data_IF_933772707792
#
_entry.id   IF_933772707792
#
_cell.length_a   1.000
_cell.length_b   1.000
_cell.length_c   1.000
_cell.angle_alpha   90.00
_cell.angle_beta   90.00
_cell.angle_gamma   90.00
#
_symmetry.space_group_name_H-M   'P 1'
#
loop_
_entity.id
_entity.type
_entity.pdbx_description
1 polymer ?
#
# COMPACT_ATOMS: atom_id res chain seq x y z
N UNK A 1 44.74 -14.64 1.92
CA UNK A 1 43.67 -16.03 1.23
C UNK A 1 42.29 -15.95 2.32
N UNK A 2 41.29 -15.64 2.51
CA UNK A 2 39.82 -15.57 3.30
C UNK A 2 39.82 -17.47 3.85
N UNK A 3 39.45 -17.26 5.25
CA UNK A 3 39.50 -18.61 5.28
C UNK A 3 37.75 -19.39 4.72
N UNK A 4 37.91 -20.47 4.50
CA UNK A 4 37.02 -21.30 3.98
C UNK A 4 35.77 -21.94 5.40
N UNK A 5 35.94 -21.25 6.66
CA UNK A 5 35.18 -21.78 7.55
C UNK A 5 34.11 -21.66 8.07
N UNK A 6 33.89 -20.20 7.76
CA UNK A 6 32.85 -19.90 8.80
C UNK A 6 31.50 -19.65 8.38
N UNK A 7 30.54 -21.13 8.48
CA UNK A 7 29.08 -20.46 8.31
C UNK A 7 28.18 -19.48 9.33
N UNK A 8 27.88 -18.65 8.24
CA UNK A 8 27.02 -17.62 8.60
C UNK A 8 25.98 -17.85 9.46
N UNK A 9 25.66 -16.82 10.47
CA UNK A 9 24.21 -17.72 11.32
C UNK A 9 23.22 -17.41 10.27
N UNK A 10 22.32 -18.77 10.05
CA UNK A 10 21.01 -19.12 9.89
C UNK A 10 20.05 -17.79 10.22
N UNK A 11 19.36 -17.12 9.81
CA UNK A 11 18.42 -15.94 10.33
C UNK A 11 17.31 -16.73 11.63
N UNK A 12 17.21 -16.33 12.65
CA UNK A 12 15.92 -16.87 13.17
C UNK A 12 14.71 -17.09 12.19
N UNK A 13 14.20 -18.20 11.91
CA UNK A 13 13.50 -18.73 11.76
C UNK A 13 11.87 -17.82 12.58
N UNK A 14 11.41 -16.88 11.36
CA UNK A 14 9.96 -16.30 12.06
C UNK A 14 9.13 -17.16 12.03
N UNK A 15 8.73 -18.00 13.69
CA UNK A 15 7.55 -18.94 13.78
C UNK A 15 6.50 -17.55 13.73
N UNK A 16 5.90 -18.10 12.74
CA UNK A 16 4.54 -17.30 12.77
C UNK A 16 3.70 -17.07 14.52
N UNK A 17 3.66 -16.12 14.78
CA UNK A 17 3.94 -15.14 15.48
C UNK A 17 2.07 -14.71 14.75
N UNK A 18 0.81 -15.75 15.33
CA UNK A 18 -0.55 -15.29 14.32
C UNK A 18 -0.79 -14.15 15.54
N UNK A 19 -1.32 -12.99 15.07
CA UNK A 19 -1.72 -12.29 16.23
C UNK A 19 -3.16 -12.67 16.03
N UNK A 20 -3.70 -12.80 17.28
CA UNK A 20 -5.39 -12.92 17.48
C UNK A 20 -5.70 -12.03 17.13
N UNK A 21 -7.07 -13.13 15.75
CA UNK A 21 -7.41 -12.83 14.92
C UNK A 21 -8.50 -12.13 15.28
N UNK A 22 -8.77 -10.83 15.11
CA UNK A 22 -10.35 -9.72 15.66
C UNK A 22 -10.74 -9.94 14.45
N UNK A 23 -11.17 -11.35 14.22
CA UNK A 23 -12.38 -11.44 12.78
C UNK A 23 -13.33 -10.83 13.20
N UNK A 24 -13.70 -9.67 12.50
CA UNK A 24 -14.89 -9.72 12.20
C UNK A 24 -15.56 -10.01 11.15
N UNK A 25 -16.89 -10.59 11.55
CA UNK A 25 -18.17 -11.19 11.23
C UNK A 25 -17.99 -11.24 9.49
N UNK A 26 -17.30 -10.58 8.95
CA UNK A 26 -17.94 -10.59 7.40
C UNK A 26 -16.39 -11.54 6.43
N UNK A 27 -16.87 -12.48 5.38
CA UNK A 27 -16.19 -13.35 4.93
C UNK A 27 -15.22 -12.30 3.93
N UNK A 28 -14.56 -13.08 3.46
CA UNK A 28 -13.23 -12.07 2.21
C UNK A 28 -13.82 -11.84 1.41
N UNK A 29 -14.94 -11.89 0.60
CA UNK A 29 -15.95 -11.95 -0.56
C UNK A 29 -16.60 -10.36 -0.12
N UNK A 30 -16.97 -10.11 1.00
CA UNK A 30 -17.71 -9.09 1.21
C UNK A 30 -16.60 -8.39 1.81
N UNK A 31 -15.33 -7.99 2.58
CA UNK A 31 -14.43 -7.20 2.25
C UNK A 31 -13.99 -6.79 1.28
N UNK A 32 -13.63 -7.32 0.17
CA UNK A 32 -13.54 -7.27 -1.69
C UNK A 32 -14.64 -6.37 -2.11
N UNK A 33 -16.33 -7.15 -2.05
CA UNK A 33 -16.70 -6.35 -2.21
C UNK A 33 -16.98 -4.58 -1.84
N UNK A 34 -17.26 -4.80 -0.39
CA UNK A 34 -16.90 -3.29 0.21
C UNK A 34 -16.00 -2.63 -0.16
N UNK A 35 -14.94 -3.00 -0.43
CA UNK A 35 -13.46 -1.81 -0.87
C UNK A 35 -14.04 -1.57 -2.33
N UNK A 36 -14.96 -2.50 -3.45
CA UNK A 36 -14.97 -2.14 -4.56
C UNK A 36 -15.93 -1.35 -4.31
N UNK A 37 -16.49 -0.85 -3.78
CA UNK A 37 -17.75 -0.15 -3.39
C UNK A 37 -17.22 1.13 -3.14
N UNK A 38 -16.37 1.18 -2.45
CA UNK A 38 -15.64 2.82 -1.66
C UNK A 38 -15.24 2.91 -2.59
N UNK A 39 -13.76 2.13 -3.40
CA UNK A 39 -13.27 2.43 -4.78
C UNK A 39 -14.06 2.97 -5.69
N UNK A 40 -15.28 3.04 -6.35
CA UNK A 40 -16.06 3.25 -7.44
C UNK A 40 -16.52 4.84 -6.28
N UNK A 41 -16.67 5.24 -5.58
CA UNK A 41 -17.32 6.52 -4.85
C UNK A 41 -16.19 7.26 -4.86
N UNK A 42 -15.15 6.65 -4.38
CA UNK A 42 -13.37 7.44 -4.52
C UNK A 42 -13.47 7.79 -5.67
N UNK A 43 -13.35 7.51 -7.05
CA UNK A 43 -12.99 7.79 -8.29
C UNK A 43 -13.53 9.33 -9.10
N UNK A 44 -14.95 9.33 -8.14
CA UNK A 44 -15.26 10.48 -8.59
C UNK A 44 -15.31 11.78 -7.60
N UNK A 45 -14.54 11.35 -6.50
CA UNK A 45 -14.52 12.19 -4.90
C UNK A 45 -14.32 14.02 -6.07
N UNK A 46 -13.90 14.74 -5.26
CA UNK A 46 -14.19 16.33 -5.29
C UNK A 46 -14.13 16.93 -4.07
N UNK A 47 -14.04 16.14 -2.59
CA UNK A 47 -14.00 16.84 -1.11
C UNK A 47 -12.91 17.51 -1.39
N UNK A 48 -11.67 17.98 -2.33
CA UNK A 48 -10.50 18.78 -1.41
C UNK A 48 -9.92 18.73 -3.27
N UNK A 49 -9.41 20.28 -2.94
CA UNK A 49 -8.62 21.05 -3.99
C UNK A 49 -7.62 19.82 -5.26
N UNK A 50 -7.26 19.01 -4.85
CA UNK A 50 -6.46 17.49 -5.37
C UNK A 50 -7.44 17.50 -6.60
N UNK A 51 -8.49 17.27 -6.21
CA UNK A 51 -9.37 16.59 -7.40
C UNK A 51 -9.53 17.40 -8.71
N UNK A 52 -8.99 18.44 -9.14
CA UNK A 52 -8.96 19.37 -10.34
C UNK A 52 -7.40 19.03 -11.01
N UNK A 53 -6.35 18.43 -9.99
CA UNK A 53 -4.87 18.44 -10.85
C UNK A 53 -4.39 17.02 -10.86
N UNK A 54 -5.38 15.77 -10.05
CA UNK A 54 -5.14 14.64 -10.35
C UNK A 54 -5.43 14.12 -11.78
N UNK A 55 -4.33 13.12 -12.42
CA UNK A 55 -5.41 12.16 -13.35
C UNK A 55 -5.81 11.46 -13.37
N UNK A 56 -5.94 10.74 -11.95
CA UNK A 56 -7.15 10.06 -11.72
C UNK A 56 -6.54 9.75 -9.79
N UNK A 57 -7.65 8.94 -9.28
CA UNK A 57 -7.51 8.23 -7.99
C UNK A 57 -6.91 6.71 -8.06
N UNK A 58 -5.96 6.89 -7.41
CA UNK A 58 -5.23 6.09 -6.53
C UNK A 58 -6.02 5.34 -4.99
N UNK A 59 -6.54 4.31 -5.10
CA UNK A 59 -7.02 3.35 -4.41
C UNK A 59 -6.01 2.91 -3.17
N UNK A 60 -5.77 1.85 -3.87
CA UNK A 60 -4.97 1.18 -3.12
C UNK A 60 -4.78 -0.21 -3.83
N UNK A 61 -4.20 -1.44 -3.68
CA UNK A 61 -4.13 -2.45 -4.46
C UNK A 61 -3.83 -3.68 -3.38
N UNK A 62 -3.83 -5.04 -3.78
CA UNK A 62 -2.90 -5.96 -2.87
C UNK A 62 -4.18 -6.96 -2.10
N UNK A 63 -4.48 -7.84 -1.58
CA UNK A 63 -5.26 -8.25 -1.02
C UNK A 63 -6.03 -8.16 0.18
N UNK A 64 -7.62 -7.87 -0.31
CA UNK A 64 -8.10 -7.05 0.56
C UNK A 64 -8.67 -7.79 2.37
N UNK A 65 -7.97 -9.11 2.24
CA UNK A 65 -7.89 -9.73 3.53
C UNK A 65 -6.51 -10.00 4.13
N UNK A 66 -5.39 -9.13 3.28
CA UNK A 66 -4.19 -9.60 4.18
C UNK A 66 -3.86 -8.89 5.68
N UNK A 67 -3.02 -9.54 6.14
CA UNK A 67 -2.89 -9.01 7.53
C UNK A 67 -1.83 -8.11 7.95
N UNK A 68 -1.24 -7.33 6.70
CA UNK A 68 -0.66 -6.73 6.68
C UNK A 68 -0.93 -5.43 5.53
N UNK A 69 -1.16 -4.43 5.96
CA UNK A 69 -0.99 -3.06 5.18
C UNK A 69 -0.07 -2.07 5.03
N UNK A 70 0.70 -1.73 4.32
CA UNK A 70 1.45 -0.65 4.19
C UNK A 70 0.19 0.89 3.82
N UNK A 71 0.79 1.63 4.62
CA UNK A 71 -0.05 3.07 4.34
C UNK A 71 0.81 4.36 3.89
N UNK A 72 1.46 4.47 2.73
CA UNK A 72 2.12 5.33 2.34
C UNK A 72 1.12 7.23 2.55
N UNK A 73 2.02 8.27 2.32
CA UNK A 73 1.41 9.25 2.43
C UNK A 73 0.99 9.85 1.26
N UNK A 74 1.00 9.98 -0.53
CA UNK A 74 0.36 10.52 -1.05
C UNK A 74 0.46 9.71 -2.73
N UNK A 75 -0.29 9.33 -3.58
CA UNK A 75 0.34 8.75 -4.90
C UNK A 75 1.02 10.03 -5.43
N UNK A 76 2.39 9.72 -6.23
CA UNK A 76 3.24 10.17 -6.63
C UNK A 76 3.62 10.52 -8.52
N UNK A 77 4.15 10.86 -9.27
CA UNK A 77 3.73 10.67 -10.75
C UNK A 77 2.85 9.49 -11.38
N UNK A 78 4.22 8.60 -11.32
CA UNK A 78 3.92 7.40 -11.71
C UNK A 78 2.70 6.68 -10.94
N UNK A 79 2.13 6.95 -10.02
CA UNK A 79 1.10 6.37 -9.25
C UNK A 79 -0.06 6.87 -10.33
N UNK A 80 -0.49 8.50 -10.16
CA UNK A 80 -1.29 8.72 -10.51
C UNK A 80 -1.48 8.89 -12.21
N UNK A 81 -0.36 8.35 -12.81
CA UNK A 81 -0.79 8.13 -14.23
C UNK A 81 -1.23 6.34 -14.43
N UNK A 82 -0.86 5.30 -13.56
CA UNK A 82 -1.44 3.89 -13.15
C UNK A 82 -2.35 3.86 -12.47
N UNK A 83 -2.63 4.62 -12.15
CA UNK A 83 -3.84 4.31 -10.98
C UNK A 83 -3.60 3.51 -10.12
N UNK A 84 -2.38 3.12 -9.50
CA UNK A 84 -1.97 1.83 -8.89
C UNK A 84 -0.60 2.50 -7.93
N UNK A 85 -0.92 2.10 -6.55
CA UNK A 85 0.37 2.69 -5.54
C UNK A 85 1.73 2.46 -5.83
N UNK A 86 2.17 2.98 -5.62
CA UNK A 86 3.73 2.59 -5.10
C UNK A 86 4.30 1.55 -6.46
N UNK A 87 4.44 2.40 -7.25
CA UNK A 87 4.94 1.92 -8.77
C UNK A 87 6.57 2.66 -9.60
N UNK A 88 6.60 3.64 -8.18
CA UNK A 88 7.76 4.63 -8.64
C UNK A 88 9.19 3.58 -8.07
N UNK A 89 9.87 4.56 -8.14
CA UNK A 89 10.99 4.11 -6.85
C UNK A 89 11.05 3.51 -6.07
N UNK A 90 10.65 4.27 -4.94
CA UNK A 90 10.13 3.59 -3.50
C UNK A 90 9.21 2.57 -3.63
N UNK A 91 8.31 2.10 -5.04
CA UNK A 91 7.71 1.24 -5.09
C UNK A 91 8.41 -0.05 -5.25
N UNK A 92 9.76 -0.11 -6.11
CA UNK A 92 10.44 -1.00 -6.24
C UNK A 92 11.39 -1.33 -4.76
N UNK A 93 11.45 -0.44 -4.46
CA UNK A 93 12.57 -0.26 -2.79
C UNK A 93 11.41 -1.46 -1.82
N UNK A 94 10.15 -0.84 -1.95
CA UNK A 94 9.42 -1.77 -0.79
C UNK A 94 9.10 -2.90 -1.28
N UNK A 95 8.89 -3.95 -2.78
CA UNK A 95 8.77 -4.70 -3.47
C UNK A 95 10.31 -5.76 -2.97
N UNK A 96 11.80 -5.01 -3.02
CA UNK A 96 12.61 -5.62 -2.16
C UNK A 96 12.33 -6.06 -0.75
N UNK A 97 12.40 -5.19 -0.16
CA UNK A 97 11.74 -4.96 1.76
C UNK A 97 11.13 -6.66 1.41
N UNK A 98 9.52 -6.50 1.03
CA UNK A 98 8.86 -7.18 1.08
C UNK A 98 9.10 -8.94 0.80
N UNK A 99 10.52 -9.31 -0.27
CA UNK A 99 10.74 -10.12 -0.92
C UNK A 99 11.50 -10.45 0.14
N UNK A 100 12.71 -9.92 1.12
CA UNK A 100 13.46 -9.97 1.97
C UNK A 100 12.81 -10.72 3.15
N UNK A 101 11.39 -10.71 2.97
CA UNK A 101 10.37 -11.06 4.58
C UNK A 101 9.70 -12.42 3.99
N UNK A 102 9.96 -12.69 2.88
CA UNK A 102 9.25 -13.75 2.12
C UNK A 102 7.90 -13.38 1.90
N UNK A 103 7.38 -12.42 1.90
CA UNK A 103 5.96 -11.70 0.98
C UNK A 103 6.03 -11.49 -0.15
N UNK A 104 5.30 -10.88 -0.88
CA UNK A 104 4.86 -10.59 -2.14
C UNK A 104 3.70 -9.63 -2.09
N UNK A 105 3.92 -8.47 -3.31
CA UNK A 105 2.91 -7.76 -3.15
C UNK A 105 1.42 -7.88 -3.19
N UNK A 106 1.22 -8.73 -3.76
CA UNK A 106 -0.30 -9.69 -3.56
C UNK A 106 -0.61 -9.77 -2.64
N UNK A 107 0.32 -10.50 -1.27
CA UNK A 107 -0.22 -10.94 -0.01
C UNK A 107 -0.10 -9.58 1.12
N UNK A 108 -0.52 -8.63 0.77
CA UNK A 108 -0.34 -7.95 1.37
C UNK A 108 -1.26 -6.69 1.05
N UNK A 109 -1.87 -5.38 1.38
CA UNK A 109 -2.72 -4.39 1.27
C UNK A 109 -1.73 -3.27 0.94
N UNK A 110 -1.57 -2.40 0.32
CA UNK A 110 -1.00 -1.11 -0.03
C UNK A 110 -1.66 -0.06 -0.41
N UNK A 111 -1.98 1.31 -0.25
CA UNK A 111 -2.81 2.26 0.04
C UNK A 111 -2.12 3.80 0.47
N UNK A 112 -2.42 4.93 0.06
CA UNK A 112 -1.61 6.09 0.87
C UNK A 112 -3.26 6.93 1.90
N UNK A 113 -2.90 7.58 2.53
CA UNK A 113 -3.57 8.64 3.15
C UNK A 113 -4.36 9.49 2.13
N UNK A 114 -3.69 10.36 1.28
CA UNK A 114 -4.25 10.79 0.26
C UNK A 114 -4.52 9.88 -0.83
N UNK A 115 -5.32 9.69 -1.55
CA UNK A 115 -5.94 8.73 -2.87
C UNK A 115 -5.71 10.06 -3.99
N UNK A 116 -5.30 11.16 -4.12
CA UNK A 116 -4.75 12.04 -4.89
C UNK A 116 -3.20 12.81 -5.26
N UNK A 117 -2.59 12.60 -6.22
CA UNK A 117 -1.64 13.27 -6.31
C UNK A 117 -1.44 14.94 -6.15
N UNK A 118 -0.63 15.11 -4.77
CA UNK A 118 -0.46 16.64 -4.90
C UNK A 118 0.74 17.19 -5.78
N UNK A 119 -0.12 18.54 -6.35
CA UNK A 119 0.76 19.26 -7.38
C UNK A 119 2.21 19.28 -7.18
N UNK A 120 3.29 18.65 -8.31
CA UNK A 120 4.39 19.12 -8.26
C UNK A 120 5.24 17.90 -6.72
N UNK A 121 4.50 16.91 -7.14
CA UNK A 121 4.59 16.04 -5.68
C UNK A 121 5.06 16.72 -3.98
N UNK A 122 4.39 17.83 -3.76
CA UNK A 122 4.40 18.20 -2.34
C UNK A 122 3.92 17.72 -1.56
N UNK A 123 4.62 17.83 0.02
CA UNK A 123 3.44 17.49 0.98
C UNK A 123 1.92 17.69 1.13
N UNK A 124 1.41 16.97 1.50
CA UNK A 124 -0.16 17.03 1.81
C UNK A 124 -0.12 18.25 2.75
N UNK A 125 -1.11 18.86 2.45
CA UNK A 125 -1.45 19.87 3.52
C UNK A 125 -2.72 19.28 4.10
N UNK A 126 -3.31 20.17 5.47
CA UNK A 126 -3.60 19.33 6.93
C UNK A 126 -5.64 19.36 6.20
N UNK A 127 -6.02 19.98 5.36
CA UNK A 127 -6.73 20.22 4.86
C UNK A 127 -7.53 19.18 4.01
N UNK A 128 -6.24 18.83 2.84
CA UNK A 128 -6.31 17.48 2.29
C UNK A 128 -6.25 16.08 2.81
N UNK A 129 -5.93 16.45 3.70
CA UNK A 129 -5.96 14.55 4.63
C UNK A 129 -7.15 14.98 5.35
N UNK A 130 -8.09 15.60 5.87
CA UNK A 130 -8.91 15.81 6.50
C UNK A 130 -10.27 15.62 6.04
N UNK A 131 -10.28 15.86 4.58
CA UNK A 131 -11.87 15.90 3.56
C UNK A 131 -11.89 14.29 3.29
#
# INVERSE_FOLDING_TARGET
MPDPGRARPRPPSVASATPARIRSMQDAESRRAELERQSGEWRSCERCALAATRTQVVVGSGDADADLMFVGEAPGFHEDRQGVPFVGQAGKLLEGLLEGIGLTRERVYIANVLKCRPPGNRDPQPDEIEA
#
